data_IF_929864071837
#
_entry.id   IF_929864071837
#
_cell.length_a   1.000
_cell.length_b   1.000
_cell.length_c   1.000
_cell.angle_alpha   90.00
_cell.angle_beta   90.00
_cell.angle_gamma   90.00
#
_symmetry.space_group_name_H-M   'P 1'
#
loop_
_entity.id
_entity.type
_entity.pdbx_description
1 polymer ?
#
# COMPACT_ATOMS: atom_id res chain seq x y z
N UNK A 1 -4.62 18.43 2.64
CA UNK A 1 -5.57 18.55 1.10
C UNK A 1 -7.24 18.20 1.30
N UNK A 2 -8.14 18.66 1.35
CA UNK A 2 -9.12 18.38 1.12
C UNK A 2 -9.13 17.39 0.31
N UNK A 3 -9.71 15.90 0.38
CA UNK A 3 -10.06 14.81 -0.49
C UNK A 3 -10.53 14.98 -2.13
N UNK A 4 -11.77 15.62 -1.64
CA UNK A 4 -12.11 15.99 -3.30
C UNK A 4 -11.74 17.10 -3.84
N UNK A 5 -11.06 17.88 -3.44
CA UNK A 5 -9.88 18.44 -4.58
C UNK A 5 -9.32 18.14 -5.06
N UNK A 6 -8.09 17.35 -4.09
CA UNK A 6 -7.26 16.41 -4.47
C UNK A 6 -7.79 15.82 -5.70
N UNK A 7 -8.85 14.63 -5.64
CA UNK A 7 -9.72 13.88 -6.30
C UNK A 7 -9.41 14.43 -7.40
N UNK A 8 -10.12 15.70 -7.77
CA UNK A 8 -10.95 16.53 -8.93
C UNK A 8 -9.53 17.24 -9.93
N UNK A 9 -8.32 17.06 -9.37
CA UNK A 9 -7.26 17.72 -9.66
C UNK A 9 -6.14 16.28 -10.55
N UNK A 10 -6.69 15.24 -9.62
CA UNK A 10 -6.01 13.97 -10.50
C UNK A 10 -6.81 13.72 -11.56
N UNK A 11 -7.74 13.39 -11.75
CA UNK A 11 -8.98 13.15 -12.73
C UNK A 11 -9.40 14.39 -14.00
N UNK A 12 -8.65 15.75 -13.49
CA UNK A 12 -8.88 16.85 -14.51
C UNK A 12 -10.27 17.57 -14.71
N UNK A 13 -10.78 17.13 -13.49
CA UNK A 13 -12.33 17.43 -13.33
C UNK A 13 -12.81 18.71 -12.85
N UNK A 14 -13.48 19.69 -13.76
CA UNK A 14 -13.23 20.82 -13.05
C UNK A 14 -14.64 21.13 -11.93
N UNK A 15 -14.71 21.69 -11.42
CA UNK A 15 -16.01 21.96 -10.30
C UNK A 15 -17.31 22.33 -10.62
N UNK A 16 -17.35 23.02 -11.92
CA UNK A 16 -18.57 23.19 -12.81
C UNK A 16 -19.11 21.54 -13.47
N UNK A 17 -18.30 21.16 -14.46
CA UNK A 17 -18.42 19.89 -14.77
C UNK A 17 -19.12 18.93 -13.58
N UNK A 18 -18.02 18.65 -12.17
CA UNK A 18 -19.11 17.87 -11.22
C UNK A 18 -20.23 18.70 -10.73
N UNK A 19 -20.58 19.75 -10.60
CA UNK A 19 -21.78 20.21 -9.84
C UNK A 19 -23.08 19.75 -11.30
N UNK A 20 -22.80 19.54 -12.55
CA UNK A 20 -23.28 19.41 -13.55
C UNK A 20 -23.67 17.86 -13.47
N UNK A 21 -22.59 16.59 -13.41
CA UNK A 21 -23.15 15.66 -13.38
C UNK A 21 -23.72 15.58 -11.65
N UNK A 22 -23.69 16.12 -10.80
CA UNK A 22 -24.27 16.24 -9.16
C UNK A 22 -25.73 16.38 -9.77
N UNK A 23 -26.24 17.31 -10.74
CA UNK A 23 -27.53 18.07 -10.82
C UNK A 23 -27.37 19.18 -9.45
N UNK A 24 -26.16 20.05 -9.07
CA UNK A 24 -26.14 21.20 -8.45
C UNK A 24 -25.51 22.50 -8.99
N UNK A 25 -25.29 23.25 -8.18
CA UNK A 25 -25.16 24.87 -8.30
C UNK A 25 -23.10 24.43 -7.79
N UNK A 26 -22.54 24.89 -8.70
CA UNK A 26 -20.82 24.82 -8.48
C UNK A 26 -20.50 25.47 -6.92
N UNK A 27 -21.45 26.58 -6.39
CA UNK A 27 -21.27 26.95 -4.92
C UNK A 27 -21.26 25.76 -3.96
N UNK A 28 -21.81 24.69 -4.24
CA UNK A 28 -21.98 23.63 -3.31
C UNK A 28 -20.20 22.69 -3.31
N UNK A 29 -19.97 22.80 -4.48
CA UNK A 29 -18.96 21.92 -4.52
C UNK A 29 -18.15 22.67 -3.70
N UNK A 30 -17.65 24.04 -4.22
CA UNK A 30 -16.81 24.98 -3.51
C UNK A 30 -17.12 25.12 -2.36
N UNK A 31 -18.14 25.10 -1.28
CA UNK A 31 -18.36 24.91 0.08
C UNK A 31 -17.25 23.28 0.55
N UNK A 32 -17.66 22.52 -0.20
CA UNK A 32 -17.22 21.20 0.26
C UNK A 32 -16.16 21.16 0.22
N UNK A 33 -15.39 21.39 -0.92
CA UNK A 33 -13.78 21.73 -1.17
C UNK A 33 -13.13 22.45 -0.05
N UNK A 34 -13.80 23.20 0.36
CA UNK A 34 -13.07 24.50 1.72
C UNK A 34 -13.98 24.33 3.56
N UNK A 35 -14.24 22.99 3.70
CA UNK A 35 -14.69 22.76 4.75
C UNK A 35 -15.93 22.91 5.23
N UNK A 36 -16.46 24.25 4.50
CA UNK A 36 -17.83 25.36 4.66
C UNK A 36 -18.93 24.14 4.60
N UNK A 37 -19.02 23.16 4.65
CA UNK A 37 -20.33 22.56 4.12
C UNK A 37 -19.97 20.54 4.28
N UNK A 38 -20.49 19.93 4.83
CA UNK A 38 -19.90 18.33 4.40
C UNK A 38 -20.63 18.11 2.93
N UNK A 39 -20.31 16.61 2.32
CA UNK A 39 -21.19 16.23 1.90
C UNK A 39 -21.89 15.51 2.05
N UNK A 40 -23.16 16.16 1.78
CA UNK A 40 -24.62 15.18 1.87
C UNK A 40 -24.44 14.04 1.41
N UNK A 41 -25.03 12.90 2.34
CA UNK A 41 -24.69 11.68 1.96
C UNK A 41 -25.35 10.96 0.82
N UNK A 42 -26.42 11.61 0.09
CA UNK A 42 -27.26 11.35 -0.71
C UNK A 42 -25.70 11.38 -2.33
N UNK A 43 -24.97 12.13 -2.19
CA UNK A 43 -23.74 12.41 -3.17
C UNK A 43 -23.02 11.65 -3.35
N UNK A 44 -22.68 10.71 -1.79
CA UNK A 44 -21.21 10.04 -1.89
C UNK A 44 -21.59 8.47 -2.73
N UNK A 45 -22.57 7.94 -2.98
CA UNK A 45 -22.94 6.60 -3.62
C UNK A 45 -22.58 7.17 -5.27
N UNK A 46 -22.88 8.12 -5.85
CA UNK A 46 -22.34 8.95 -7.01
C UNK A 46 -21.03 9.33 -7.12
N UNK A 47 -20.58 9.61 -6.16
CA UNK A 47 -18.96 9.96 -6.52
C UNK A 47 -18.14 8.73 -5.88
N UNK A 48 -18.47 7.88 -5.72
CA UNK A 48 -17.76 6.38 -5.35
C UNK A 48 -17.65 5.97 -7.04
N UNK A 49 -19.55 5.97 -7.27
CA UNK A 49 -19.72 5.29 -9.09
C UNK A 49 -18.63 5.85 -9.72
N UNK A 50 -18.77 7.49 -9.84
CA UNK A 50 -18.20 8.31 -10.85
C UNK A 50 -16.59 8.36 -10.99
N UNK A 51 -15.46 8.08 -9.45
CA UNK A 51 -14.55 8.23 -9.54
C UNK A 51 -14.08 6.37 -9.17
N UNK A 52 -15.05 5.42 -8.82
CA UNK A 52 -14.67 4.29 -8.46
C UNK A 52 -13.59 4.51 -6.82
N UNK A 53 -13.96 4.82 -6.26
CA UNK A 53 -13.39 5.39 -5.22
C UNK A 53 -14.10 5.43 -4.09
N UNK A 54 -13.50 4.76 -2.40
CA UNK A 54 -14.19 4.93 -1.54
C UNK A 54 -14.77 6.17 -1.43
N UNK A 55 -15.95 6.40 -0.58
CA UNK A 55 -16.65 7.83 -0.32
C UNK A 55 -15.60 8.52 1.04
N UNK A 56 -15.01 7.68 1.41
CA UNK A 56 -14.33 8.44 2.80
C UNK A 56 -13.16 9.14 2.02
N UNK A 57 -12.75 9.09 1.04
CA UNK A 57 -11.62 9.65 0.22
C UNK A 57 -12.18 11.00 -0.05
N UNK A 58 -13.30 11.41 -0.14
CA UNK A 58 -14.41 12.55 -0.47
C UNK A 58 -14.58 13.54 0.88
N UNK A 59 -14.26 12.84 1.86
CA UNK A 59 -14.98 13.65 2.89
C UNK A 59 -13.89 13.81 4.17
N UNK A 60 -12.71 13.28 3.72
CA UNK A 60 -11.44 13.81 4.73
C UNK A 60 -10.55 14.48 4.29
N UNK A 61 -9.38 14.88 4.97
CA UNK A 61 -7.94 15.48 4.42
C UNK A 61 -7.18 13.91 4.08
N UNK A 62 -6.70 14.32 3.31
CA UNK A 62 -5.63 12.73 2.54
C UNK A 62 -4.37 12.85 3.06
N UNK A 63 -3.81 11.80 3.79
CA UNK A 63 -2.40 11.63 3.40
C UNK A 63 -1.59 11.28 2.57
N UNK A 64 -0.41 10.73 2.74
CA UNK A 64 0.62 10.74 1.38
C UNK A 64 -0.11 9.01 0.98
N UNK A 65 -0.21 8.30 1.70
CA UNK A 65 -0.87 7.00 1.69
C UNK A 65 -1.98 6.49 0.79
N UNK A 66 -3.23 7.45 1.20
CA UNK A 66 -4.49 7.71 0.83
C UNK A 66 -4.16 8.32 -1.09
N UNK A 67 -3.31 9.45 -0.72
CA UNK A 67 -3.00 10.11 -2.18
C UNK A 67 -2.50 8.82 -2.97
N UNK A 68 -1.79 7.97 -2.77
CA UNK A 68 -0.70 6.97 -3.73
C UNK A 68 -2.01 5.72 -3.81
N UNK A 69 -2.86 5.21 -2.83
CA UNK A 69 -4.00 4.56 -3.11
C UNK A 69 -4.98 4.58 -4.67
N UNK A 70 -5.52 6.36 -3.89
CA UNK A 70 -6.15 7.00 -5.43
C UNK A 70 -5.57 6.73 -6.55
N UNK A 71 -4.41 7.57 -6.39
CA UNK A 71 -3.63 6.93 -8.26
C UNK A 71 -3.29 5.69 -8.30
N UNK A 72 -3.54 4.69 -7.76
CA UNK A 72 -3.31 3.42 -7.59
C UNK A 72 -4.47 3.20 -8.72
N UNK A 73 -5.30 3.56 -8.11
CA UNK A 73 -7.01 3.00 -8.81
C UNK A 73 -7.26 3.87 -9.84
N UNK A 74 -7.20 5.11 -10.18
CA UNK A 74 -6.86 5.87 -10.91
C UNK A 74 -6.60 4.90 -12.45
N UNK A 75 -4.85 4.60 -11.95
CA UNK A 75 -4.28 4.23 -13.23
C UNK A 75 -4.73 2.78 -13.49
N UNK A 76 -5.11 2.19 -12.14
CA UNK A 76 -6.14 0.53 -12.84
C UNK A 76 -7.14 0.71 -13.66
N UNK A 77 -8.03 1.87 -13.55
CA UNK A 77 -9.26 2.12 -14.22
C UNK A 77 -8.82 2.42 -15.77
N UNK A 78 -7.52 3.26 -16.01
CA UNK A 78 -7.08 3.60 -16.59
C UNK A 78 -6.50 2.75 -17.80
N UNK A 79 -6.25 1.22 -17.65
CA UNK A 79 -5.39 0.40 -17.90
C UNK A 79 -6.35 0.29 -19.06
N UNK A 80 -5.53 -0.61 -20.02
CA UNK A 80 -6.03 -0.64 -21.74
C UNK A 80 -4.97 -2.04 -21.51
N UNK A 81 -5.48 -3.16 -22.13
CA UNK A 81 -4.64 -4.32 -22.91
C UNK A 81 -3.59 -3.50 -24.10
N UNK A 82 -2.37 -3.97 -23.52
CA UNK A 82 -1.13 -3.79 -24.43
C UNK A 82 -0.94 -4.87 -25.39
N UNK A 83 -0.99 -6.26 -25.12
CA UNK A 83 -1.35 -7.15 -26.27
C UNK A 83 -2.68 -8.43 -25.72
N UNK A 84 -3.00 -8.77 -26.75
CA UNK A 84 -3.82 -10.11 -27.05
C UNK A 84 -3.76 -11.83 -26.72
N UNK A 85 -3.55 -12.09 -25.60
CA UNK A 85 -2.58 -13.25 -25.78
C UNK A 85 -3.57 -14.47 -25.67
N UNK A 86 -3.57 -15.35 -26.12
CA UNK A 86 -4.46 -16.56 -26.19
C UNK A 86 -4.05 -17.63 -25.27
N UNK A 87 -4.99 -18.11 -24.17
CA UNK A 87 -4.75 -19.25 -23.08
C UNK A 87 -5.35 -20.42 -23.17
N UNK A 88 -5.34 -21.40 -22.98
CA UNK A 88 -5.70 -22.29 -22.89
C UNK A 88 -6.44 -22.95 -21.95
N UNK A 89 -7.74 -22.68 -21.43
CA UNK A 89 -8.50 -23.40 -20.39
C UNK A 89 -8.75 -24.60 -20.95
N UNK A 90 -8.15 -25.30 -19.80
CA UNK A 90 -8.62 -26.94 -19.46
C UNK A 90 -9.92 -26.57 -18.98
N UNK A 91 -10.74 -26.99 -19.37
CA UNK A 91 -12.16 -27.49 -18.81
C UNK A 91 -12.33 -28.91 -18.49
N UNK A 92 -12.66 -30.00 -17.89
CA UNK A 92 -12.68 -31.21 -17.25
C UNK A 92 -13.59 -31.29 -17.90
N UNK A 93 -13.59 -31.95 -19.17
CA UNK A 93 -14.36 -32.84 -20.39
C UNK A 93 -14.15 -32.51 -21.43
N UNK A 94 -14.20 -31.49 -22.34
CA UNK A 94 -14.12 -30.61 -23.38
C UNK A 94 -13.47 -29.54 -23.45
N UNK A 95 -12.35 -30.15 -24.36
CA UNK A 95 -10.66 -29.79 -25.18
C UNK A 95 -11.36 -28.38 -26.31
N UNK A 96 -11.08 -27.50 -26.31
CA UNK A 96 -11.41 -26.15 -27.23
C UNK A 96 -11.83 -25.08 -27.22
N UNK A 97 -11.56 -23.90 -26.33
CA UNK A 97 -12.03 -22.48 -27.16
C UNK A 97 -10.49 -21.65 -26.53
N UNK A 98 -9.97 -21.23 -27.32
CA UNK A 98 -8.74 -20.38 -27.12
C UNK A 98 -9.51 -19.29 -26.79
N UNK A 99 -9.09 -18.83 -25.56
CA UNK A 99 -9.76 -17.60 -24.87
C UNK A 99 -9.08 -16.53 -24.80
N UNK A 100 -9.24 -15.12 -25.38
CA UNK A 100 -8.18 -14.21 -25.19
C UNK A 100 -8.40 -13.76 -23.79
N UNK A 101 -7.07 -13.68 -23.24
CA UNK A 101 -6.71 -12.99 -22.45
C UNK A 101 -6.19 -12.00 -22.54
N UNK A 102 -6.44 -10.42 -22.02
CA UNK A 102 -6.20 -9.93 -22.23
C UNK A 102 -5.00 -9.36 -21.28
N UNK A 103 -4.01 -8.88 -21.81
CA UNK A 103 -1.99 -8.71 -21.12
C UNK A 103 -2.26 -7.00 -20.84
N UNK A 104 -2.22 -6.82 -19.49
CA UNK A 104 -2.18 -5.50 -19.11
C UNK A 104 -0.87 -5.02 -18.79
N UNK A 105 -0.05 -3.83 -19.08
CA UNK A 105 1.18 -3.22 -18.44
C UNK A 105 1.16 -2.78 -17.08
N UNK A 106 1.40 -3.59 -16.17
CA UNK A 106 0.89 -3.07 -15.14
C UNK A 106 2.36 -2.73 -14.06
N UNK A 107 3.29 -1.83 -15.21
CA UNK A 107 4.42 -1.43 -14.81
C UNK A 107 4.63 -0.47 -13.86
N UNK A 108 3.23 0.62 -14.45
CA UNK A 108 3.18 1.98 -13.12
C UNK A 108 2.55 1.55 -12.04
N UNK A 109 1.92 0.65 -12.17
CA UNK A 109 0.64 0.42 -11.06
C UNK A 109 1.97 -0.54 -10.03
N UNK A 110 2.42 -1.36 -10.64
CA UNK A 110 3.23 -1.76 -9.39
C UNK A 110 4.39 -1.04 -8.95
N UNK A 111 4.99 -0.04 -9.44
CA UNK A 111 5.12 1.23 -8.80
C UNK A 111 4.68 1.96 -7.81
N UNK A 112 3.80 2.61 -7.98
CA UNK A 112 2.61 3.02 -7.35
C UNK A 112 2.90 1.55 -6.34
N UNK A 113 2.61 0.77 -6.02
CA UNK A 113 2.20 -0.31 -4.91
C UNK A 113 3.86 -0.51 -3.96
N UNK A 114 4.45 -0.46 -4.69
CA UNK A 114 5.69 -0.44 -3.90
C UNK A 114 6.16 0.77 -3.33
N UNK A 115 5.51 2.04 -3.51
CA UNK A 115 5.52 3.28 -2.84
C UNK A 115 4.53 3.44 -1.59
N UNK A 116 3.69 3.10 -1.87
CA UNK A 116 2.78 2.21 -0.85
C UNK A 116 3.26 1.75 0.23
N UNK A 117 3.93 0.57 -0.20
CA UNK A 117 4.73 -0.08 0.72
C UNK A 117 5.68 0.22 1.66
N UNK A 118 6.48 1.00 1.15
CA UNK A 118 7.21 2.05 1.52
C UNK A 118 6.73 2.81 2.38
N UNK A 119 5.78 3.76 1.97
CA UNK A 119 5.40 4.74 3.06
C UNK A 119 4.58 4.04 4.10
N UNK A 120 4.17 2.65 4.20
CA UNK A 120 3.46 2.08 4.82
C UNK A 120 4.58 1.53 6.35
N UNK A 121 5.50 1.28 5.81
CA UNK A 121 6.91 0.63 6.32
C UNK A 121 7.27 1.90 7.65
N UNK A 122 7.43 3.09 6.31
CA UNK A 122 7.52 4.65 7.36
C UNK A 122 7.06 4.72 8.15
N UNK A 123 5.68 4.78 7.90
CA UNK A 123 4.48 5.06 9.13
C UNK A 123 4.91 4.17 10.13
N UNK A 124 4.71 3.09 9.86
CA UNK A 124 4.96 1.74 11.39
C UNK A 124 5.84 1.75 12.06
N UNK A 125 7.45 2.83 11.34
CA UNK A 125 8.69 2.71 12.08
C UNK A 125 8.44 4.27 12.80
N UNK A 126 7.35 5.04 12.09
CA UNK A 126 7.59 6.29 13.14
C UNK A 126 6.71 5.78 14.34
N UNK A 127 5.06 5.35 13.94
CA UNK A 127 4.68 5.04 15.37
C UNK A 127 5.81 4.61 16.47
N UNK A 128 6.44 2.90 15.91
CA UNK A 128 6.87 2.05 16.88
C UNK A 128 7.98 2.89 17.66
N UNK A 129 8.90 4.19 17.34
CA UNK A 129 9.72 5.21 17.97
C UNK A 129 8.53 6.28 18.98
N UNK A 130 7.40 6.36 18.45
CA UNK A 130 6.47 6.64 19.33
C UNK A 130 5.54 6.86 20.64
N UNK A 131 5.96 5.42 20.49
CA UNK A 131 5.08 4.95 21.48
C UNK A 131 5.53 5.09 23.07
N UNK A 132 6.25 5.76 23.36
CA UNK A 132 6.74 6.05 24.46
C UNK A 132 7.73 7.20 24.16
N UNK A 133 7.00 8.25 25.58
CA UNK A 133 7.46 9.40 25.38
C UNK A 133 8.79 9.69 26.04
N UNK A 134 9.94 8.77 26.67
CA UNK A 134 11.16 8.42 26.44
C UNK A 134 11.52 7.39 25.61
N UNK A 135 11.29 6.96 24.95
CA UNK A 135 12.06 5.78 24.49
C UNK A 135 13.63 5.85 24.98
N UNK A 136 13.75 4.98 25.53
CA UNK A 136 15.04 4.24 25.99
C UNK A 136 15.86 3.56 25.09
N UNK A 137 15.64 3.15 24.44
CA UNK A 137 15.74 2.15 22.78
C UNK A 137 16.03 3.35 21.92
N UNK A 138 16.15 4.68 21.85
CA UNK A 138 16.37 5.40 20.94
C UNK A 138 17.35 5.18 20.03
N UNK A 139 18.85 4.86 21.23
CA UNK A 139 20.40 5.15 20.42
C UNK A 139 20.37 3.23 19.88
N UNK A 140 19.36 2.07 20.21
CA UNK A 140 19.26 1.18 19.30
C UNK A 140 18.25 1.16 17.84
N UNK A 141 17.27 2.45 17.89
CA UNK A 141 16.60 2.36 16.58
C UNK A 141 18.26 3.45 15.42
N UNK A 142 18.47 4.32 16.23
CA UNK A 142 19.95 4.87 15.28
C UNK A 142 20.68 3.93 14.94
N UNK A 143 21.46 2.99 15.65
CA UNK A 143 22.15 1.75 15.10
C UNK A 143 21.47 0.95 14.22
N UNK A 144 20.26 0.36 14.39
CA UNK A 144 19.42 0.23 13.04
C UNK A 144 19.52 0.49 11.39
N UNK A 145 19.05 1.83 12.20
CA UNK A 145 19.51 2.68 10.89
C UNK A 145 20.65 2.66 9.90
N UNK A 146 21.64 2.99 10.81
CA UNK A 146 23.31 2.61 10.75
C UNK A 146 23.41 1.87 9.89
N UNK A 147 22.87 0.38 10.49
CA UNK A 147 23.07 -0.64 9.78
C UNK A 147 22.93 -1.01 8.66
N UNK A 148 20.74 -0.50 8.24
CA UNK A 148 20.86 -0.48 7.00
C UNK A 148 21.16 0.17 6.44
N UNK A 149 21.78 1.43 6.40
CA UNK A 149 22.59 2.62 5.78
C UNK A 149 23.42 1.87 4.87
N UNK A 150 24.61 1.13 5.99
CA UNK A 150 26.02 0.49 5.76
C UNK A 150 26.36 -0.67 5.62
N UNK A 151 25.22 -2.10 5.85
CA UNK A 151 25.38 -3.08 5.59
C UNK A 151 23.99 -3.35 4.99
N UNK A 152 23.17 -2.98 4.31
CA UNK A 152 21.99 -3.60 3.84
C UNK A 152 22.48 -4.81 2.55
N UNK A 153 23.45 -4.30 2.01
CA UNK A 153 23.89 -6.15 1.13
C UNK A 153 24.62 -6.91 1.83
N UNK A 154 24.90 -6.78 2.99
CA UNK A 154 25.64 -8.07 3.39
C UNK A 154 24.44 -8.81 4.06
N UNK A 155 24.46 -10.23 3.82
CA UNK A 155 24.05 -11.35 4.19
C UNK A 155 24.01 -11.82 5.27
N UNK A 156 24.65 -11.40 6.35
CA UNK A 156 24.76 -11.71 7.71
C UNK A 156 23.95 -10.95 8.56
N UNK A 157 23.66 -9.70 8.06
CA UNK A 157 22.10 -8.73 8.46
C UNK A 157 21.18 -9.31 8.30
N UNK A 158 21.04 -10.24 6.87
CA UNK A 158 19.64 -10.27 6.33
C UNK A 158 19.13 -11.61 7.42
N UNK A 159 20.26 -12.43 7.27
CA UNK A 159 20.22 -14.00 8.60
C UNK A 159 19.85 -13.37 9.63
N UNK A 160 20.59 -12.61 10.31
CA UNK A 160 20.36 -12.49 11.64
C UNK A 160 18.79 -11.59 11.65
N UNK A 161 18.26 -11.09 11.31
CA UNK A 161 17.25 -10.49 11.45
C UNK A 161 16.13 -11.23 11.09
N UNK A 162 16.21 -12.46 10.05
CA UNK A 162 15.20 -13.21 10.26
C UNK A 162 15.14 -14.18 10.82
N UNK A 163 16.58 -14.62 11.61
CA UNK A 163 16.35 -15.18 12.81
C UNK A 163 16.00 -14.84 13.81
N UNK A 164 15.94 -13.55 14.52
CA UNK A 164 15.64 -12.75 15.16
C UNK A 164 13.76 -12.52 14.94
N UNK A 165 13.67 -12.69 14.14
CA UNK A 165 12.05 -12.55 13.53
C UNK A 165 11.18 -13.99 13.74
N UNK A 166 12.10 -15.16 13.59
CA UNK A 166 11.48 -16.74 14.20
C UNK A 166 11.35 -16.64 15.40
N UNK A 167 12.56 -16.76 16.20
CA UNK A 167 12.60 -16.28 17.55
C UNK A 167 11.68 -15.81 18.38
N UNK A 168 11.43 -14.54 18.11
CA UNK A 168 10.32 -13.75 18.54
C UNK A 168 9.06 -13.79 18.14
N UNK A 169 8.29 -15.32 17.26
CA UNK A 169 7.49 -15.64 16.43
C UNK A 169 6.84 -14.28 15.73
N UNK A 170 7.77 -13.78 15.47
CA UNK A 170 7.25 -11.90 14.11
C UNK A 170 6.91 -12.86 12.76
N UNK A 171 7.88 -13.83 12.59
CA UNK A 171 7.93 -14.25 11.44
C UNK A 171 6.45 -15.29 11.55
N UNK A 172 6.23 -15.50 10.40
CA UNK A 172 4.83 -17.17 10.23
C UNK A 172 5.71 -18.69 10.05
N UNK A 173 5.27 -19.52 10.83
CA UNK A 173 6.41 -20.85 10.95
C UNK A 173 5.81 -21.31 9.35
N UNK A 174 5.36 -20.85 8.25
CA UNK A 174 5.38 -21.50 7.28
C UNK A 174 6.13 -20.82 6.35
N UNK A 175 7.10 -20.04 6.86
CA UNK A 175 8.08 -19.31 6.03
C UNK A 175 9.53 -19.98 6.38
N UNK A 176 9.39 -20.97 5.82
CA UNK A 176 10.50 -22.16 5.96
C UNK A 176 12.16 -21.42 5.71
N UNK A 177 13.01 -21.77 6.26
CA UNK A 177 14.15 -20.93 5.77
C UNK A 177 14.79 -21.99 5.15
N UNK A 178 15.79 -21.42 4.00
CA UNK A 178 16.95 -22.64 3.44
C UNK A 178 17.80 -23.06 4.62
N UNK A 179 17.84 -24.91 4.20
CA UNK A 179 18.81 -25.34 5.23
C UNK A 179 20.17 -24.49 5.70
N UNK A 180 20.73 -23.80 5.14
CA UNK A 180 21.52 -22.94 5.52
C UNK A 180 20.85 -21.94 6.82
N UNK A 181 20.12 -21.53 6.66
CA UNK A 181 19.47 -20.31 7.37
C UNK A 181 19.17 -21.13 9.21
N UNK A 182 18.50 -22.08 8.46
CA UNK A 182 17.87 -22.92 9.94
C UNK A 182 18.76 -23.80 10.77
N UNK A 183 20.23 -23.66 9.71
CA UNK A 183 21.05 -24.32 10.54
C UNK A 183 22.06 -23.00 11.42
N UNK A 184 22.11 -21.85 10.94
CA UNK A 184 22.38 -20.25 11.69
C UNK A 184 21.25 -20.22 12.77
N UNK A 185 20.06 -20.47 12.37
CA UNK A 185 19.01 -20.17 13.57
C UNK A 185 19.34 -20.79 14.75
N UNK A 186 19.96 -22.51 14.69
CA UNK A 186 19.60 -23.24 15.86
C UNK A 186 20.76 -22.83 16.20
N UNK A 187 22.18 -22.18 16.27
CA UNK A 187 23.23 -21.89 16.55
C UNK A 187 23.03 -20.80 17.22
N UNK A 188 22.51 -19.65 16.77
CA UNK A 188 22.13 -18.54 17.85
C UNK A 188 21.50 -18.96 18.54
N UNK A 189 19.67 -19.27 18.56
CA UNK A 189 18.72 -19.86 19.49
C UNK A 189 19.42 -20.69 20.68
N UNK A 190 20.88 -21.39 20.97
CA UNK A 190 21.42 -21.83 21.57
C UNK A 190 22.01 -20.95 22.39
N UNK A 191 22.50 -19.62 21.80
CA UNK A 191 23.03 -18.71 22.48
C UNK A 191 22.42 -17.93 23.08
N UNK A 192 20.81 -17.75 22.81
CA UNK A 192 19.68 -16.98 23.12
C UNK A 192 18.94 -17.79 24.61
N UNK A 193 19.30 -18.67 24.86
CA UNK A 193 18.70 -19.72 25.04
C UNK A 193 19.53 -19.83 26.33
N UNK A 194 20.65 -20.36 26.27
CA UNK A 194 21.52 -19.89 27.59
C UNK A 194 21.79 -18.76 28.20
N UNK A 195 21.91 -17.82 27.17
CA UNK A 195 21.74 -16.45 28.21
C UNK A 195 20.24 -15.61 29.03
N UNK A 196 19.48 -16.69 28.83
CA UNK A 196 17.86 -16.37 29.14
C UNK A 196 17.41 -15.13 28.66
N UNK A 197 18.12 -14.59 26.90
CA UNK A 197 17.42 -13.67 26.68
C UNK A 197 15.97 -13.14 26.18
#
# INVERSE_FOLDING_TARGET
>A
LNGLEYILGLYNLQHIELAEKLGIRKQNINLWIKGKQKIPKKYLPVLEDLFQLDAEYFTRDLNEIDKLEIQKEKLKSELKPVIKNYDMQFMIGEINDLVEVPVYDKEEVNAIEREIEKAKLVSRFKDAMEIVDKNPYLDTFKLIVELVEKAQHEVILHKTIEALGHYHEVLPDWVCSEPEQEEFESEIFEVFDDHNY
#
